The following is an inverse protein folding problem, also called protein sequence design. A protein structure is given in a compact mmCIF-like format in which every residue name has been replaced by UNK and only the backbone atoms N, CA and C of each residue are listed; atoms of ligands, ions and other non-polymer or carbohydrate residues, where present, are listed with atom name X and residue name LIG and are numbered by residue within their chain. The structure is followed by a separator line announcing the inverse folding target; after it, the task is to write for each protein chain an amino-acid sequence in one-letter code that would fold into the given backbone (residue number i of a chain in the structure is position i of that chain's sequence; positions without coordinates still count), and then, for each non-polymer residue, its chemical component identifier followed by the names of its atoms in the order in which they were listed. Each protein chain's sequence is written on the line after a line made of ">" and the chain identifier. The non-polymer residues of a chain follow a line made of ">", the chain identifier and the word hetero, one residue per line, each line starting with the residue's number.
data_IF_919191269971
#
_entry.id   IF_919191269971
#
_cell.length_a   1.000
_cell.length_b   1.000
_cell.length_c   1.000
_cell.angle_alpha   90.00
_cell.angle_beta   90.00
_cell.angle_gamma   90.00
#
_symmetry.space_group_name_H-M   'P 1'
#
loop_
_entity.id
_entity.type
_entity.pdbx_description
1 polymer ?
#
# COMPACT_ATOMS: atom_id res chain seq x y z
N UNK A 1 7.36 -48.27 -37.36
CA UNK A 1 6.89 -46.85 -37.10
C UNK A 1 6.56 -46.15 -35.74
N UNK A 2 6.50 -47.35 -35.02
CA UNK A 2 6.42 -47.28 -33.51
C UNK A 2 8.09 -46.39 -32.66
N UNK A 3 8.86 -46.97 -33.13
CA UNK A 3 10.22 -46.30 -33.01
C UNK A 3 10.60 -45.01 -33.44
N UNK A 4 10.30 -44.38 -34.36
CA UNK A 4 9.73 -43.29 -34.67
C UNK A 4 8.95 -42.49 -34.19
N UNK A 5 7.99 -43.01 -34.45
CA UNK A 5 6.58 -41.76 -33.33
C UNK A 5 7.34 -41.61 -31.72
N UNK A 6 8.10 -42.73 -31.17
CA UNK A 6 8.28 -42.22 -29.49
C UNK A 6 9.67 -41.42 -30.10
N UNK A 7 10.25 -41.63 -30.52
CA UNK A 7 11.94 -40.63 -30.92
C UNK A 7 11.25 -39.58 -31.42
N UNK A 8 9.76 -39.30 -32.02
CA UNK A 8 9.27 -37.72 -32.23
C UNK A 8 8.87 -36.86 -31.43
N UNK A 9 8.13 -37.93 -30.78
CA UNK A 9 7.29 -37.64 -29.14
C UNK A 9 8.15 -37.39 -27.86
N UNK A 10 8.74 -37.90 -28.00
CA UNK A 10 10.35 -37.69 -27.08
C UNK A 10 11.06 -36.38 -26.98
N UNK A 11 11.81 -35.97 -28.45
CA UNK A 11 11.96 -34.23 -28.87
C UNK A 11 11.20 -33.61 -28.81
N UNK A 12 9.71 -33.79 -29.26
CA UNK A 12 8.47 -32.82 -29.13
C UNK A 12 8.68 -32.42 -27.58
N UNK A 13 8.60 -33.06 -26.60
CA UNK A 13 8.23 -33.10 -25.02
C UNK A 13 9.39 -32.46 -24.86
N UNK A 14 10.43 -32.76 -24.96
CA UNK A 14 12.10 -32.54 -24.71
C UNK A 14 12.35 -30.61 -24.91
N UNK A 15 11.72 -30.13 -26.81
CA UNK A 15 10.99 -29.04 -26.55
C UNK A 15 10.08 -28.20 -26.11
N UNK A 16 8.82 -28.67 -25.84
CA UNK A 16 7.94 -28.39 -25.12
C UNK A 16 8.04 -27.66 -23.98
N UNK A 17 9.09 -28.81 -23.03
CA UNK A 17 9.52 -28.25 -21.64
C UNK A 17 10.60 -26.97 -21.75
N UNK A 18 11.19 -27.62 -22.47
CA UNK A 18 12.33 -26.56 -22.70
C UNK A 18 11.76 -24.94 -23.23
N UNK A 19 10.37 -24.79 -23.35
CA UNK A 19 9.63 -23.45 -23.85
C UNK A 19 9.03 -23.07 -22.66
N UNK A 20 8.32 -24.13 -21.81
CA UNK A 20 7.52 -24.14 -21.11
C UNK A 20 7.48 -22.70 -20.37
N UNK A 21 8.24 -22.31 -19.57
CA UNK A 21 8.32 -20.96 -19.79
C UNK A 21 8.18 -19.50 -20.30
N UNK A 22 8.41 -19.39 -21.38
CA UNK A 22 8.63 -18.38 -22.58
C UNK A 22 7.07 -18.65 -23.18
N UNK A 23 6.32 -19.79 -23.25
CA UNK A 23 4.76 -19.92 -23.68
C UNK A 23 4.04 -19.56 -22.46
N UNK A 24 4.15 -19.70 -20.91
CA UNK A 24 3.69 -19.02 -20.07
C UNK A 24 3.44 -17.72 -19.93
N UNK A 25 4.57 -17.21 -20.06
CA UNK A 25 4.62 -15.93 -20.13
C UNK A 25 3.98 -14.92 -21.20
N UNK A 26 3.91 -15.54 -22.48
CA UNK A 26 3.60 -15.39 -23.64
C UNK A 26 2.01 -15.54 -23.70
N UNK A 27 1.22 -16.68 -23.42
CA UNK A 27 0.14 -16.25 -22.95
C UNK A 27 -0.19 -15.44 -21.66
N UNK A 28 0.59 -15.23 -20.65
CA UNK A 28 0.26 -14.10 -20.07
C UNK A 28 -0.14 -12.94 -20.50
N UNK A 29 0.65 -12.35 -21.41
CA UNK A 29 0.74 -11.27 -21.56
C UNK A 29 -0.07 -11.02 -22.79
N UNK A 30 -0.72 -12.55 -23.65
CA UNK A 30 -2.02 -11.86 -24.10
C UNK A 30 -3.37 -11.88 -23.02
N UNK A 31 -3.37 -12.42 -22.38
CA UNK A 31 -4.41 -12.14 -21.44
C UNK A 31 -4.13 -11.15 -20.63
N UNK A 32 -3.18 -10.42 -20.44
CA UNK A 32 -3.16 -8.74 -19.47
C UNK A 32 -3.32 -7.72 -20.90
N UNK A 33 -3.37 -8.65 -22.40
CA UNK A 33 -3.47 -7.28 -23.15
C UNK A 33 -4.85 -7.21 -23.71
N UNK A 34 -5.69 -8.25 -23.39
CA UNK A 34 -7.39 -8.40 -23.65
C UNK A 34 -8.07 -8.00 -22.64
N UNK A 35 -7.64 -8.42 -21.08
CA UNK A 35 -8.39 -8.02 -20.63
C UNK A 35 -7.81 -6.99 -19.68
N UNK A 36 -7.14 -6.03 -19.70
CA UNK A 36 -6.42 -5.13 -19.41
C UNK A 36 -6.92 -4.91 -17.63
N UNK A 37 -6.52 -5.90 -16.70
CA UNK A 37 -6.32 -5.66 -15.31
C UNK A 37 -5.80 -4.19 -14.68
N UNK A 38 -4.39 -3.78 -16.00
CA UNK A 38 -4.32 -2.58 -15.77
C UNK A 38 -3.64 -1.29 -17.10
N UNK A 39 -3.46 -0.23 -17.03
CA UNK A 39 -2.99 0.43 -18.56
C UNK A 39 -1.89 0.94 -18.04
N UNK A 40 -0.72 1.57 -19.01
CA UNK A 40 0.34 2.30 -18.86
C UNK A 40 -0.53 3.59 -18.39
N UNK A 41 0.45 3.59 -17.17
CA UNK A 41 0.25 5.19 -16.71
C UNK A 41 -0.08 4.87 -15.04
N UNK A 42 -0.31 3.77 -15.07
CA UNK A 42 -1.99 2.82 -13.86
C UNK A 42 -0.69 2.53 -13.13
N UNK A 43 -0.62 2.83 -11.72
CA UNK A 43 0.57 2.67 -9.71
C UNK A 43 -0.17 1.22 -9.57
N UNK A 44 0.75 -0.08 -9.97
CA UNK A 44 0.28 -1.43 -9.59
C UNK A 44 0.98 -2.00 -9.13
N UNK A 45 0.98 -3.39 -7.93
CA UNK A 45 1.57 -3.96 -7.20
C UNK A 45 1.14 -5.25 -8.02
N UNK A 46 2.01 -5.90 -8.26
CA UNK A 46 2.22 -7.07 -8.53
C UNK A 46 3.71 -7.83 -8.58
N UNK A 47 3.63 -9.61 -8.60
CA UNK A 47 4.57 -10.30 -8.48
C UNK A 47 5.26 -9.14 -7.25
N UNK A 48 5.26 -9.11 -6.25
CA UNK A 48 6.12 -8.55 -4.88
C UNK A 48 6.53 -7.08 -5.36
N UNK A 49 6.26 -6.41 -6.56
CA UNK A 49 6.65 -4.91 -6.70
C UNK A 49 5.59 -4.27 -6.82
N UNK A 50 6.06 -3.33 -6.89
CA UNK A 50 5.07 -1.65 -6.88
C UNK A 50 6.02 -0.85 -7.85
N UNK A 51 4.88 -0.45 -8.77
CA UNK A 51 5.17 1.13 -9.91
C UNK A 51 4.18 0.93 -10.46
N UNK A 52 4.59 2.32 -11.12
CA UNK A 52 3.99 2.96 -12.74
C UNK A 52 3.91 2.20 -13.47
N UNK A 53 3.26 1.41 -14.15
CA UNK A 53 3.13 0.89 -15.38
C UNK A 53 3.54 1.82 -16.64
N UNK A 54 4.86 1.61 -17.59
CA UNK A 54 5.60 1.98 -18.43
C UNK A 54 4.63 1.73 -19.78
N UNK A 55 4.99 0.35 -19.95
CA UNK A 55 4.48 -0.85 -21.19
C UNK A 55 4.23 -2.47 -20.64
N UNK A 56 3.14 -2.49 -21.86
CA UNK A 56 3.63 -4.21 -21.19
C UNK A 56 3.77 -5.04 -22.83
N UNK A 57 4.31 -5.38 -22.63
CA UNK A 57 5.46 -6.23 -23.75
C UNK A 57 4.74 -7.99 -23.86
N UNK A 58 4.78 -8.50 -24.98
CA UNK A 58 4.47 -10.01 -25.00
C UNK A 58 5.15 -10.76 -23.78
N UNK A 59 6.10 -10.52 -23.16
CA UNK A 59 6.78 -11.47 -22.68
C UNK A 59 7.02 -10.90 -21.26
N UNK A 60 6.97 -9.53 -20.83
CA UNK A 60 7.51 -8.89 -19.74
C UNK A 60 6.39 -8.07 -20.03
N UNK A 61 6.76 -7.09 -18.60
CA UNK A 61 6.28 -5.59 -18.19
C UNK A 61 7.19 -4.68 -17.60
N UNK A 62 7.37 -3.51 -18.58
CA UNK A 62 8.00 -2.62 -17.73
C UNK A 62 7.40 -1.77 -16.86
N UNK A 63 7.93 -1.84 -15.52
CA UNK A 63 7.42 -0.46 -14.27
C UNK A 63 8.68 0.13 -14.04
N UNK A 64 7.75 1.54 -13.46
CA UNK A 64 8.93 2.30 -12.88
C UNK A 64 8.64 2.98 -11.52
N UNK A 65 9.67 2.50 -10.29
CA UNK A 65 8.84 2.56 -8.98
C UNK A 65 9.08 4.02 -8.67
N UNK A 66 8.62 4.83 -7.69
CA UNK A 66 8.47 6.06 -7.29
C UNK A 66 10.33 6.75 -6.85
N UNK A 67 10.90 6.17 -6.66
CA UNK A 67 11.79 6.06 -6.84
C UNK A 67 13.50 5.97 -8.23
N UNK A 68 12.30 6.38 -9.07
CA UNK A 68 12.99 6.21 -10.73
C UNK A 68 13.54 5.63 -10.71
N UNK A 69 13.03 4.02 -10.54
CA UNK A 69 14.01 2.67 -10.23
C UNK A 69 12.96 2.40 -11.83
N UNK A 70 13.78 1.36 -13.16
CA UNK A 70 13.23 0.73 -13.61
C UNK A 70 13.22 -0.70 -13.58
N UNK A 71 11.89 -1.80 -14.13
CA UNK A 71 11.75 -3.17 -12.62
C UNK A 71 10.67 -3.60 -14.18
N UNK A 72 11.58 -4.57 -14.71
CA UNK A 72 10.99 -5.48 -15.81
C UNK A 72 10.69 -6.77 -15.29
N UNK A 73 9.66 -6.89 -14.82
CA UNK A 73 8.92 -8.63 -14.60
C UNK A 73 8.12 -9.16 -15.56
N UNK A 74 8.09 -10.79 -15.64
CA UNK A 74 8.03 -11.52 -16.86
C UNK A 74 6.31 -11.39 -16.12
N UNK A 75 5.57 -11.73 -17.73
CA UNK A 75 4.23 -11.29 -17.66
C UNK A 75 3.55 -12.92 -16.77
N UNK A 76 4.01 -14.04 -17.04
CA UNK A 76 4.09 -14.71 -16.27
C UNK A 76 3.64 -14.95 -14.66
N UNK A 77 4.32 -13.94 -13.89
CA UNK A 77 4.69 -13.94 -12.71
C UNK A 77 3.62 -12.89 -12.43
N UNK A 78 3.69 -12.09 -13.05
CA UNK A 78 1.99 -10.73 -12.94
C UNK A 78 0.55 -11.18 -12.48
N UNK A 79 0.67 -12.30 -13.69
CA UNK A 79 -0.95 -12.94 -13.88
C UNK A 79 -0.65 -14.34 -13.00
N UNK A 80 0.32 -14.84 -12.64
CA UNK A 80 -0.36 -16.36 -11.74
C UNK A 80 -0.55 -15.44 -10.19
N UNK A 81 -0.57 -14.21 -10.19
CA UNK A 81 -1.30 -13.74 -8.55
C UNK A 81 -1.68 -12.53 -8.46
N UNK A 82 -2.12 -12.19 -7.21
CA UNK A 82 -2.43 -10.81 -7.02
C UNK A 82 -2.30 -9.58 -7.75
N UNK A 83 -3.60 -8.87 -8.26
CA UNK A 83 -2.86 -7.82 -9.01
C UNK A 83 -3.16 -6.55 -8.07
N UNK A 84 -2.95 -5.69 -7.32
CA UNK A 84 -3.43 -4.57 -6.61
C UNK A 84 -3.18 -3.25 -7.25
N UNK A 85 -4.26 -2.67 -7.99
CA UNK A 85 -4.16 -1.70 -8.78
C UNK A 85 -4.54 -0.69 -8.24
N UNK A 86 -3.63 0.53 -8.03
CA UNK A 86 -4.23 1.87 -6.75
C UNK A 86 -4.93 3.25 -7.74
N UNK A 87 -4.43 2.96 -9.20
CA UNK A 87 -4.88 3.89 -10.02
C UNK A 87 -6.66 3.22 -10.42
N UNK A 88 -7.29 2.14 -10.17
CA UNK A 88 -8.23 2.10 -11.27
C UNK A 88 -9.70 2.12 -10.34
N UNK A 89 -9.72 3.01 -9.35
CA UNK A 89 -10.74 3.57 -8.80
C UNK A 89 -10.43 5.22 -8.45
N UNK A 90 -10.88 5.96 -8.42
CA UNK A 90 -11.20 7.42 -9.02
C UNK A 90 -10.70 7.99 -7.38
N UNK A 91 -11.38 7.17 -6.48
CA UNK A 91 -11.11 7.26 -5.24
C UNK A 91 -10.43 6.25 -4.02
N UNK A 92 -9.69 6.51 -3.27
CA UNK A 92 -9.14 5.89 -2.44
C UNK A 92 -9.16 6.31 -0.98
N UNK A 93 -9.59 5.83 0.37
CA UNK A 93 -9.49 5.88 1.61
C UNK A 93 -7.69 5.83 2.18
N UNK A 94 -7.48 7.27 3.06
CA UNK A 94 -6.07 7.24 3.31
C UNK A 94 -6.01 6.67 4.88
N UNK A 95 -5.74 5.60 5.25
CA UNK A 95 -5.55 5.02 6.64
C UNK A 95 -3.95 5.89 7.30
N UNK A 96 -4.87 6.75 8.60
CA UNK A 96 -3.69 7.75 8.93
C UNK A 96 -4.03 7.33 10.53
N UNK A 97 -3.09 7.02 11.50
CA UNK A 97 -3.01 6.98 12.79
C UNK A 97 -2.23 8.14 13.62
N UNK A 98 -3.11 8.54 15.30
CA UNK A 98 -2.46 9.65 15.52
C UNK A 98 -2.53 8.84 16.86
N UNK A 99 -1.24 9.14 17.75
CA UNK A 99 -1.38 8.91 18.67
C UNK A 99 -1.17 9.79 19.81
N UNK A 100 -2.21 10.30 21.02
CA UNK A 100 -2.05 10.91 21.80
C UNK A 100 -1.73 10.62 23.26
N UNK A 101 -0.84 10.75 23.79
CA UNK A 101 -0.89 10.71 26.08
C UNK A 101 -1.58 10.45 26.05
N UNK A 102 -1.87 9.35 27.31
CA UNK A 102 -3.17 8.84 28.42
C UNK A 102 -3.65 9.72 28.87
N UNK A 103 -2.63 10.93 29.48
CA UNK A 103 -3.21 12.60 30.15
C UNK A 103 -4.00 13.58 29.45
N UNK A 104 -3.71 13.55 27.90
CA UNK A 104 -4.31 14.21 27.01
C UNK A 104 -6.14 13.99 26.98
N UNK A 105 -6.88 15.23 26.52
CA UNK A 105 -7.71 15.23 26.70
C UNK A 105 -8.34 14.42 25.25
N UNK A 106 -8.43 13.25 25.50
CA UNK A 106 -9.31 12.74 24.23
C UNK A 106 -10.35 13.51 23.42
N UNK A 107 -11.41 14.21 23.70
CA UNK A 107 -12.63 15.07 23.41
C UNK A 107 -12.16 15.67 22.53
N UNK A 108 -11.14 16.89 23.47
CA UNK A 108 -10.48 17.93 22.24
C UNK A 108 -9.56 17.58 21.26
N UNK A 109 -8.81 16.75 21.29
CA UNK A 109 -7.75 15.46 19.97
C UNK A 109 -8.82 15.32 19.02
N UNK A 110 -10.10 14.47 19.88
CA UNK A 110 -10.92 14.11 18.20
C UNK A 110 -11.54 15.41 17.64
N UNK A 111 -12.02 16.26 18.04
CA UNK A 111 -12.57 17.63 17.84
C UNK A 111 -11.46 18.14 16.72
N UNK A 112 -10.44 18.09 17.19
CA UNK A 112 -9.35 18.98 16.23
C UNK A 112 -8.87 18.21 15.03
N UNK A 113 -9.04 16.96 15.16
CA UNK A 113 -8.95 16.00 14.22
C UNK A 113 -9.98 16.12 13.32
N UNK A 114 -11.62 16.13 13.69
CA UNK A 114 -12.55 16.28 12.63
C UNK A 114 -12.53 17.29 12.15
N UNK A 115 -12.02 18.72 12.92
CA UNK A 115 -12.25 20.16 12.20
C UNK A 115 -11.16 20.14 10.87
N UNK A 116 -9.84 19.47 11.17
CA UNK A 116 -8.30 19.58 9.97
C UNK A 116 -9.53 18.87 9.10
N UNK A 117 -9.85 17.43 9.37
CA UNK A 117 -10.55 16.19 8.46
C UNK A 117 -11.65 17.42 7.13
N UNK A 118 -12.72 18.24 8.04
CA UNK A 118 -13.45 19.10 7.70
C UNK A 118 -12.98 20.28 6.36
N UNK A 119 -11.51 20.80 7.33
CA UNK A 119 -10.87 22.17 6.64
C UNK A 119 -10.05 21.55 5.03
N UNK A 120 -9.87 20.08 4.98
CA UNK A 120 -9.23 20.04 3.48
C UNK A 120 -10.31 19.45 2.51
N UNK A 121 -10.31 20.78 1.63
CA UNK A 121 -11.14 20.45 0.25
C UNK A 121 -10.63 19.52 -0.57
N UNK A 122 -10.05 18.49 0.05
CA UNK A 122 -9.81 17.84 -0.96
C UNK A 122 -9.90 15.79 -0.33
N UNK A 123 -10.76 16.20 1.21
CA UNK A 123 -11.35 15.20 1.44
C UNK A 123 -12.86 15.23 0.85
N UNK A 124 -13.07 13.98 0.67
CA UNK A 124 -14.51 13.75 0.52
C UNK A 124 -15.54 13.37 1.31
N UNK A 125 -16.51 14.44 1.33
CA UNK A 125 -17.23 13.80 2.36
C UNK A 125 -18.41 12.70 2.40
N UNK A 126 -18.43 12.13 0.88
CA UNK A 126 -19.10 10.82 0.73
C UNK A 126 -18.09 10.15 0.38
N UNK A 127 -17.61 8.58 0.83
CA UNK A 127 -17.89 8.21 2.49
C UNK A 127 -17.49 8.83 3.50
N UNK A 128 -18.15 9.48 4.61
CA UNK A 128 -18.05 9.94 5.57
C UNK A 128 -16.74 9.49 6.10
N UNK A 129 -15.76 10.24 6.70
CA UNK A 129 -14.57 10.08 7.21
C UNK A 129 -14.70 9.44 8.41
N UNK A 130 -14.29 8.58 8.54
CA UNK A 130 -14.13 8.03 10.28
C UNK A 130 -12.91 8.34 11.51
N UNK A 131 -13.24 8.66 11.89
CA UNK A 131 -11.91 9.28 13.32
C UNK A 131 -12.65 8.66 14.55
N UNK A 132 -11.99 7.92 15.00
CA UNK A 132 -12.42 6.78 16.24
C UNK A 132 -10.76 6.54 16.60
N UNK A 133 -11.16 5.95 18.41
CA UNK A 133 -10.26 5.54 19.30
C UNK A 133 -9.83 3.76 18.78
N UNK A 134 -8.67 3.62 18.11
CA UNK A 134 -8.44 2.09 17.79
C UNK A 134 -8.07 1.42 18.61
N UNK A 135 -7.20 2.20 19.40
CA UNK A 135 -6.26 0.93 20.47
C UNK A 135 -5.87 1.94 21.43
N UNK A 136 -6.08 1.62 22.49
CA UNK A 136 -4.47 2.02 23.97
C UNK A 136 -4.19 0.86 24.13
N UNK A 137 -2.78 1.46 23.50
CA UNK A 137 -1.40 1.25 23.21
C UNK A 137 -0.22 1.41 24.31
N UNK A 138 0.84 0.43 24.44
CA UNK A 138 1.87 0.84 25.50
C UNK A 138 2.17 2.02 26.27
N UNK A 139 1.92 3.52 25.51
CA UNK A 139 2.63 4.69 25.68
C UNK A 139 1.77 5.16 25.01
N UNK A 140 0.54 5.22 24.61
CA UNK A 140 -0.59 6.12 23.73
C UNK A 140 -1.89 5.74 23.59
N UNK A 141 -2.95 6.55 23.52
CA UNK A 141 -4.18 6.51 23.05
C UNK A 141 -4.03 6.49 21.42
N UNK A 142 -4.41 5.79 20.50
CA UNK A 142 -4.27 5.85 19.11
C UNK A 142 -5.93 5.76 18.36
N UNK A 143 -5.61 6.80 17.60
CA UNK A 143 -6.31 7.56 16.89
C UNK A 143 -6.95 6.77 15.99
N UNK A 144 -7.74 6.20 14.92
CA UNK A 144 -7.45 6.05 13.44
C UNK A 144 -8.37 7.28 12.76
N UNK A 145 -7.81 7.81 11.90
CA UNK A 145 -8.33 9.00 10.91
C UNK A 145 -8.11 8.53 9.70
N UNK A 146 -9.57 7.83 8.84
CA UNK A 146 -9.68 7.52 7.83
C UNK A 146 -10.56 8.26 6.81
N UNK A 147 -9.96 9.40 6.16
CA UNK A 147 -10.97 10.25 4.89
C UNK A 147 -11.10 9.31 3.88
N UNK A 148 -11.49 9.80 3.04
CA UNK A 148 -11.41 9.52 0.91
C UNK A 148 -11.53 10.57 0.56
N UNK A 149 -10.60 10.23 -0.33
CA UNK A 149 -9.93 10.84 -1.06
C UNK A 149 -9.91 10.76 -2.64
N UNK A 150 -9.57 11.93 -3.92
CA UNK A 150 -9.54 11.45 -5.02
C UNK A 150 -7.74 10.95 -5.20
N UNK A 151 -7.79 9.47 -6.17
CA UNK A 151 -6.69 9.18 -6.02
C UNK A 151 -5.39 9.61 -6.18
N UNK A 152 -5.78 10.82 -6.79
CA UNK A 152 -4.25 11.55 -7.08
C UNK A 152 -3.65 12.72 -6.11
N UNK A 153 -4.82 13.25 -5.18
CA UNK A 153 -4.80 13.89 -4.05
C UNK A 153 -3.98 13.24 -2.70
N UNK A 154 -4.33 11.70 -2.60
CA UNK A 154 -3.85 10.61 -1.69
C UNK A 154 -2.65 10.67 -1.00
N UNK A 155 -1.62 11.21 -1.39
CA UNK A 155 -0.11 11.60 -1.01
C UNK A 155 -0.02 12.79 -0.80
N UNK A 156 -0.34 13.80 -1.20
CA UNK A 156 -0.60 15.61 -0.77
C UNK A 156 -1.22 15.16 0.73
N UNK A 157 -2.39 14.40 0.29
CA UNK A 157 -3.54 14.79 1.43
C UNK A 157 -2.94 13.82 3.02
N UNK A 158 -2.01 13.05 2.57
CA UNK A 158 -1.54 11.95 3.58
C UNK A 158 -0.28 13.01 4.90
N UNK A 159 0.60 13.33 3.72
CA UNK A 159 1.68 14.45 4.44
C UNK A 159 1.39 15.14 4.81
N UNK A 160 0.26 15.99 4.16
CA UNK A 160 0.48 17.65 4.40
C UNK A 160 -0.94 17.21 5.98
N UNK A 161 -1.45 16.14 5.89
CA UNK A 161 -2.14 15.81 7.65
C UNK A 161 -1.21 15.68 8.34
N UNK A 162 -0.45 14.71 8.07
CA UNK A 162 0.44 13.78 9.20
C UNK A 162 1.75 15.69 9.58
N UNK A 163 1.68 16.02 8.80
CA UNK A 163 2.27 17.55 9.56
C UNK A 163 1.31 18.51 10.46
N UNK A 164 0.64 18.57 9.80
CA UNK A 164 -0.84 19.22 10.75
C UNK A 164 -0.99 19.13 11.78
N UNK A 165 -1.24 18.00 11.73
CA UNK A 165 -1.49 17.12 12.87
C UNK A 165 -0.83 17.48 14.39
N UNK A 166 0.97 17.61 13.92
CA UNK A 166 1.98 18.32 14.63
C UNK A 166 1.57 19.38 15.14
N UNK A 167 1.49 20.48 14.07
CA UNK A 167 1.41 21.82 14.40
C UNK A 167 0.17 21.87 15.68
N UNK A 168 -1.01 21.61 14.83
CA UNK A 168 -1.95 21.58 15.80
C UNK A 168 -2.39 21.48 17.35
N UNK A 169 -1.74 20.22 17.20
CA UNK A 169 -1.47 19.22 18.85
C UNK A 169 -0.25 20.20 19.40
N UNK A 170 0.70 20.79 18.86
CA UNK A 170 1.76 21.46 20.19
C UNK A 170 1.00 22.96 20.27
N UNK A 171 -0.08 23.65 19.47
CA UNK A 171 -0.68 24.80 19.85
C UNK A 171 -1.42 24.51 20.63
N UNK A 172 -2.48 23.43 20.91
CA UNK A 172 -3.63 22.94 21.27
C UNK A 172 -3.00 22.35 22.89
N UNK A 173 -1.25 22.05 22.71
CA UNK A 173 -1.14 21.68 23.97
C UNK A 173 -1.86 20.13 24.06
N UNK A 174 -1.59 19.59 22.53
CA UNK A 174 -2.04 17.97 22.89
C UNK A 174 -0.68 17.51 23.03
N UNK A 175 -0.61 16.47 24.11
CA UNK A 175 1.03 15.76 24.05
C UNK A 175 1.23 14.04 23.37
N UNK A 176 1.71 14.30 22.50
CA UNK A 176 2.54 13.39 21.52
C UNK A 176 3.23 12.73 22.14
N UNK A 177 2.84 11.36 23.05
CA UNK A 177 3.60 10.27 23.73
C UNK A 177 5.18 10.01 23.46
N UNK A 178 6.05 10.39 23.87
CA UNK A 178 7.46 9.47 23.93
C UNK A 178 7.16 7.53 24.51
N UNK A 179 7.77 6.82 24.29
CA UNK A 179 7.34 5.15 25.32
C UNK A 179 7.79 5.82 26.46
N UNK A 180 6.79 5.31 27.42
CA UNK A 180 6.91 5.25 28.61
C UNK A 180 7.38 4.31 29.20
N UNK A 181 7.83 4.31 30.78
CA UNK A 181 8.91 3.23 31.56
C UNK A 181 8.37 3.68 32.64
N UNK A 182 7.70 2.80 33.64
CA UNK A 182 7.68 2.49 35.09
C UNK A 182 8.58 2.62 35.24
N UNK A 183 9.43 2.64 35.79
CA UNK A 183 10.68 2.13 37.29
C UNK A 183 10.59 2.56 38.50
N UNK A 184 10.59 1.03 38.97
CA UNK A 184 10.47 0.66 40.32
C UNK A 184 11.83 0.39 41.15
N UNK A 185 12.34 1.49 41.71
CA UNK A 185 13.97 1.32 42.24
C UNK A 185 13.46 0.48 43.70
N UNK A 186 13.82 -0.70 43.43
CA UNK A 186 14.22 -1.27 45.19
C UNK A 186 16.04 -0.67 45.66
N UNK A 187 16.19 -0.33 47.15
CA UNK A 187 16.99 -0.17 47.55
C UNK A 187 17.39 -1.60 48.33
N UNK A 188 18.56 -1.91 47.67
CA UNK A 188 19.48 -3.12 48.57
C UNK A 188 19.80 -2.45 49.52
N UNK A 189 19.75 -3.11 50.86
CA UNK A 189 19.97 -3.21 51.88
C UNK A 189 20.97 -3.60 51.97
N UNK A 190 22.18 -2.68 51.98
CA UNK A 190 23.90 -3.25 52.04
C UNK A 190 23.82 -4.07 53.61
N UNK A 191 24.37 -4.65 54.28
CA UNK A 191 24.49 -5.35 55.37
C UNK A 191 25.71 -5.24 56.10
#
# INVERSE_FOLDING_TARGET
>A
TTSLVAILGAAGLAIGLSLQDSLKNFAAGVMLLVFKPFKAGDFVEAAGTAGSIVKIGIFTTTMNTPDNKEIIVPNGNIYGGNITNYSARDTRRVDMVVGIGYDADLLKAKRILEEMVAADERILAEPAPKIAVSELADSSVNFVVRPWVNSADFWGVKFDFTENVKLHFDEEGISIPFPQMDVHLHKAHSE
#
